data_IF_020303996616
#
_entry.id   IF_020303996616
#
_cell.length_a   1.000
_cell.length_b   1.000
_cell.length_c   1.000
_cell.angle_alpha   90.00
_cell.angle_beta   90.00
_cell.angle_gamma   90.00
#
_symmetry.space_group_name_H-M   'P 1'
#
loop_
_entity.id
_entity.type
_entity.pdbx_description
1 polymer ?
#
# COMPACT_ATOMS: atom_id res chain seq x y z
N UNK A 1 -41.92 16.62 -9.91
CA UNK A 1 -42.26 15.94 -11.20
C UNK A 1 -41.71 14.97 -11.88
N UNK A 2 -41.25 13.29 -11.38
CA UNK A 2 -40.54 12.61 -11.64
C UNK A 2 -39.33 11.97 -10.83
N UNK A 3 -39.89 10.97 -9.90
CA UNK A 3 -39.54 10.35 -9.40
C UNK A 3 -38.93 8.80 -10.25
N UNK A 4 -37.74 8.64 -10.34
CA UNK A 4 -36.86 7.73 -11.05
C UNK A 4 -35.92 6.83 -10.04
N UNK A 5 -36.81 5.88 -9.52
CA UNK A 5 -35.75 4.88 -9.23
C UNK A 5 -34.65 3.86 -9.88
N UNK A 6 -33.72 4.48 -10.08
CA UNK A 6 -32.51 3.62 -10.56
C UNK A 6 -32.83 2.16 -9.95
N UNK A 7 -33.26 1.18 -10.35
CA UNK A 7 -33.03 -0.26 -9.78
C UNK A 7 -31.38 -0.46 -10.18
N UNK A 8 -30.38 -0.82 -9.27
CA UNK A 8 -29.27 -0.91 -9.25
C UNK A 8 -28.93 -2.78 -9.26
N UNK A 9 -29.60 -3.10 -10.30
CA UNK A 9 -28.57 -4.62 -11.10
C UNK A 9 -28.12 -4.58 -11.93
N UNK A 10 -27.00 -5.31 -11.91
CA UNK A 10 -26.41 -5.63 -12.84
C UNK A 10 -26.97 -7.06 -13.96
N UNK A 11 -26.66 -6.14 -14.91
CA UNK A 11 -28.17 -6.69 -16.80
C UNK A 11 -26.92 -8.57 -16.82
N UNK A 12 -27.77 -9.28 -16.65
CA UNK A 12 -27.22 -10.67 -16.70
C UNK A 12 -27.79 -11.54 -18.10
N UNK A 13 -26.95 -11.36 -18.82
CA UNK A 13 -26.94 -12.23 -20.34
C UNK A 13 -26.89 -13.28 -20.20
N UNK A 14 -28.32 -13.99 -20.53
CA UNK A 14 -28.25 -15.58 -20.52
C UNK A 14 -27.71 -16.22 -21.84
N UNK A 15 -26.35 -16.91 -21.80
CA UNK A 15 -25.53 -17.10 -22.56
C UNK A 15 -23.65 -16.57 -22.62
N UNK A 16 -23.42 -16.01 -21.63
CA UNK A 16 -21.93 -15.84 -20.94
C UNK A 16 -21.09 -15.56 -21.87
N UNK A 17 -21.17 -15.57 -22.84
CA UNK A 17 -20.07 -15.18 -23.80
C UNK A 17 -19.04 -13.76 -23.69
N UNK A 18 -18.25 -13.91 -22.37
CA UNK A 18 -17.85 -12.48 -21.77
C UNK A 18 -16.97 -11.65 -23.07
N UNK A 19 -17.25 -10.53 -23.03
CA UNK A 19 -16.28 -9.90 -23.62
C UNK A 19 -14.55 -9.91 -23.49
N UNK A 20 -14.10 -10.88 -24.27
CA UNK A 20 -12.31 -11.18 -24.42
C UNK A 20 -12.03 -9.80 -25.10
N UNK A 21 -11.50 -8.85 -24.23
CA UNK A 21 -10.52 -8.22 -24.12
C UNK A 21 -9.69 -8.47 -25.02
N UNK A 22 -9.24 -8.56 -26.00
CA UNK A 22 -8.15 -9.17 -27.02
C UNK A 22 -6.74 -8.10 -26.55
N UNK A 23 -6.32 -8.37 -25.41
CA UNK A 23 -4.97 -7.91 -25.33
C UNK A 23 -3.61 -8.56 -25.81
N UNK A 24 -3.02 -7.83 -26.68
CA UNK A 24 -1.59 -8.24 -27.10
C UNK A 24 -0.96 -9.07 -25.85
N UNK A 25 -0.17 -9.75 -26.29
CA UNK A 25 0.35 -11.17 -25.69
C UNK A 25 1.26 -10.21 -24.19
N UNK A 26 1.98 -9.49 -24.23
CA UNK A 26 2.75 -8.52 -23.33
C UNK A 26 1.73 -8.25 -22.37
N UNK A 27 0.08 -7.62 -22.42
CA UNK A 27 -0.76 -7.29 -21.91
C UNK A 27 -1.46 -8.06 -21.25
N UNK A 28 -1.50 -9.29 -21.82
CA UNK A 28 -1.93 -10.62 -21.34
C UNK A 28 -1.63 -11.53 -20.24
N UNK A 29 0.10 -11.45 -19.74
CA UNK A 29 1.17 -12.04 -19.46
C UNK A 29 0.75 -11.15 -18.11
N UNK A 30 0.91 -9.39 -18.16
CA UNK A 30 0.85 -8.64 -17.09
C UNK A 30 -0.83 -8.53 -16.32
N UNK A 31 -1.88 -8.95 -17.26
CA UNK A 31 -3.02 -9.31 -16.95
C UNK A 31 -3.37 -10.62 -15.62
N UNK A 32 -2.59 -11.55 -16.12
CA UNK A 32 -2.72 -12.90 -15.74
C UNK A 32 -1.80 -13.22 -14.71
N UNK A 33 -0.40 -12.39 -14.70
CA UNK A 33 0.13 -12.41 -13.41
C UNK A 33 -0.16 -11.44 -12.37
N UNK A 34 -1.01 -10.06 -12.72
CA UNK A 34 -1.59 -9.54 -11.82
C UNK A 34 -2.45 -10.18 -10.95
N UNK A 35 -3.79 -11.26 -11.62
CA UNK A 35 -4.66 -11.90 -11.63
C UNK A 35 -4.19 -12.96 -10.12
N UNK A 36 -3.13 -13.45 -10.83
CA UNK A 36 -2.25 -14.67 -9.67
C UNK A 36 -1.97 -14.12 -8.84
N UNK A 37 -1.19 -13.06 -8.32
CA UNK A 37 -0.49 -12.56 -7.58
C UNK A 37 -1.54 -11.60 -6.28
N UNK A 38 -2.95 -11.81 -6.96
CA UNK A 38 -4.36 -11.15 -5.89
C UNK A 38 -4.33 -12.26 -5.38
N UNK A 39 -4.95 -13.45 -6.08
CA UNK A 39 -5.44 -14.51 -5.66
C UNK A 39 -4.54 -15.02 -4.57
N UNK A 40 -2.99 -15.25 -4.47
CA UNK A 40 -2.34 -15.81 -4.02
C UNK A 40 -2.35 -14.57 -2.39
N UNK A 41 -2.40 -13.58 -2.95
CA UNK A 41 -2.23 -12.20 -1.40
C UNK A 41 -3.38 -12.73 -0.70
N UNK A 42 -4.77 -12.82 -1.62
CA UNK A 42 -6.17 -13.16 -0.92
C UNK A 42 -6.23 -14.36 0.14
N UNK A 43 -5.47 -15.65 -0.72
CA UNK A 43 -5.35 -17.21 0.01
C UNK A 43 -4.12 -17.19 0.91
N UNK A 44 -3.46 -16.04 1.03
CA UNK A 44 -1.94 -16.28 2.63
C UNK A 44 -2.56 -15.42 3.00
N UNK A 45 -3.80 -14.48 3.47
CA UNK A 45 -4.51 -13.92 4.25
C UNK A 45 -5.60 -14.86 4.88
N UNK A 46 -6.08 -15.20 3.97
CA UNK A 46 -7.21 -16.42 4.38
C UNK A 46 -6.32 -17.59 5.53
N UNK A 47 -5.73 -18.27 4.82
CA UNK A 47 -4.58 -19.39 5.77
C UNK A 47 -4.17 -18.35 6.86
N UNK A 48 -3.46 -17.23 6.68
CA UNK A 48 -3.37 -16.26 7.96
C UNK A 48 -4.31 -16.30 9.40
N UNK A 49 -5.41 -16.27 8.68
CA UNK A 49 -6.75 -16.19 9.73
C UNK A 49 -7.14 -17.74 10.48
N UNK A 50 -7.33 -18.27 8.96
CA UNK A 50 -8.23 -19.79 9.59
C UNK A 50 -6.54 -20.41 10.19
N UNK A 51 -5.10 -20.36 10.03
CA UNK A 51 -4.04 -20.66 11.41
C UNK A 51 -4.16 -20.06 12.48
N UNK A 52 -5.00 -18.73 12.88
CA UNK A 52 -5.17 -18.09 14.31
C UNK A 52 -6.25 -18.81 14.71
N UNK A 53 -7.40 -19.63 13.95
CA UNK A 53 -8.61 -19.99 14.72
C UNK A 53 -8.53 -21.60 15.04
N UNK A 54 -7.47 -22.31 14.49
CA UNK A 54 -7.27 -23.56 14.94
C UNK A 54 -6.27 -23.97 16.18
N UNK A 55 -5.90 -22.72 16.60
CA UNK A 55 -4.49 -23.13 17.32
C UNK A 55 -5.48 -23.01 18.59
N UNK A 56 -5.22 -23.81 20.08
CA UNK A 56 -6.18 -23.54 20.92
C UNK A 56 -4.80 -22.28 21.58
N UNK A 57 -5.49 -21.59 22.33
CA UNK A 57 -4.99 -20.43 22.79
C UNK A 57 -3.84 -20.62 23.80
N UNK A 58 -2.60 -20.38 23.19
CA UNK A 58 -1.35 -20.24 24.62
C UNK A 58 -1.78 -19.94 25.81
N UNK A 59 -1.15 -20.57 26.65
CA UNK A 59 -2.11 -20.50 28.24
C UNK A 59 -1.47 -18.92 28.61
N UNK A 60 -2.84 -17.74 28.25
CA UNK A 60 -3.26 -16.10 28.69
C UNK A 60 -1.53 -15.97 29.75
N UNK A 61 -0.84 -16.19 29.09
CA UNK A 61 0.42 -15.35 30.00
C UNK A 61 -0.75 -13.95 30.85
N UNK A 62 -0.17 -14.37 32.49
CA UNK A 62 -1.08 -13.06 32.83
C UNK A 62 -0.58 -11.84 32.30
N UNK A 63 -1.67 -10.98 31.56
CA UNK A 63 -1.32 -9.74 31.11
C UNK A 63 -0.80 -8.53 32.02
N UNK A 64 0.04 -8.49 32.50
CA UNK A 64 0.95 -7.58 33.33
C UNK A 64 0.89 -6.23 32.59
N UNK A 65 -0.28 -5.47 32.85
CA UNK A 65 -0.46 -4.36 32.75
C UNK A 65 0.88 -3.91 33.18
N UNK A 66 2.20 -3.56 32.09
CA UNK A 66 3.15 -2.48 32.77
C UNK A 66 2.60 -1.01 32.38
N UNK A 67 2.86 -0.64 33.53
CA UNK A 67 2.53 1.31 33.78
C UNK A 67 3.40 1.65 33.41
N UNK A 68 3.11 2.45 32.27
CA UNK A 68 4.52 3.11 31.78
C UNK A 68 4.49 3.97 32.25
N UNK A 69 6.08 4.43 32.39
CA UNK A 69 6.20 5.67 32.86
C UNK A 69 6.08 6.52 32.12
N UNK A 70 6.23 8.09 32.65
CA UNK A 70 6.00 9.32 32.62
C UNK A 70 6.47 9.86 31.39
N UNK A 71 8.36 9.54 31.14
CA UNK A 71 8.52 9.28 29.77
C UNK A 71 8.36 8.31 28.87
N UNK A 72 7.22 7.41 28.94
CA UNK A 72 6.68 6.88 27.93
C UNK A 72 5.73 6.97 27.38
N UNK A 73 5.08 7.53 28.45
CA UNK A 73 3.61 8.11 27.62
C UNK A 73 3.88 9.60 26.97
N UNK A 74 4.61 10.26 26.95
CA UNK A 74 5.07 11.30 26.40
C UNK A 74 5.59 10.96 24.87
N UNK A 75 6.71 10.07 25.12
CA UNK A 75 7.06 9.15 24.32
C UNK A 75 6.27 8.55 22.87
N UNK A 76 5.12 8.25 23.50
CA UNK A 76 4.09 7.27 22.68
C UNK A 76 3.54 8.52 22.17
N UNK A 77 3.21 9.98 22.77
CA UNK A 77 1.96 10.76 22.21
C UNK A 77 2.90 11.44 21.27
N UNK A 78 4.26 11.84 21.18
CA UNK A 78 4.90 12.32 19.65
C UNK A 78 5.30 11.42 18.83
N UNK A 79 4.99 9.98 19.13
CA UNK A 79 5.22 8.68 18.25
C UNK A 79 3.88 8.96 17.45
N UNK A 80 2.94 9.32 18.30
CA UNK A 80 1.38 9.21 17.79
C UNK A 80 1.38 10.74 16.54
N UNK A 81 1.60 11.64 16.95
CA UNK A 81 1.71 12.80 16.07
C UNK A 81 2.46 12.74 14.77
N UNK A 82 3.75 11.98 15.24
CA UNK A 82 5.22 11.99 14.10
C UNK A 82 4.07 10.92 13.30
N UNK A 83 3.06 9.90 13.37
CA UNK A 83 3.06 9.22 12.31
C UNK A 83 1.79 9.89 11.97
N UNK A 84 0.59 10.38 12.20
CA UNK A 84 -0.66 11.56 12.15
C UNK A 84 0.28 12.27 10.60
N UNK A 85 1.17 12.95 11.05
CA UNK A 85 1.81 13.43 9.94
C UNK A 85 2.14 12.41 8.97
N UNK A 86 3.11 11.76 8.76
CA UNK A 86 3.38 11.00 8.10
C UNK A 86 2.50 10.14 7.01
N UNK A 87 1.48 10.22 7.84
CA UNK A 87 0.61 9.50 6.92
C UNK A 87 -0.67 10.50 6.04
N UNK A 88 -0.33 11.60 7.01
CA UNK A 88 -1.17 12.63 5.86
C UNK A 88 -0.03 13.02 4.81
N UNK A 89 0.72 13.31 4.85
CA UNK A 89 2.29 13.11 3.90
C UNK A 89 2.19 12.38 2.86
N UNK A 90 1.87 11.07 3.17
CA UNK A 90 2.23 9.82 2.14
C UNK A 90 0.55 10.02 1.68
N UNK A 91 -0.49 10.14 2.32
CA UNK A 91 -1.25 10.14 1.78
C UNK A 91 -1.77 11.75 0.43
N UNK A 92 -0.94 12.48 0.73
CA UNK A 92 -1.14 13.63 -0.14
C UNK A 92 -0.76 13.39 -1.50
N UNK A 93 0.82 12.38 -1.56
CA UNK A 93 0.87 11.94 -2.84
C UNK A 93 1.34 11.01 -3.57
N UNK A 94 0.47 11.01 -4.70
CA UNK A 94 0.59 9.71 -5.34
C UNK A 94 2.21 8.99 -6.03
N UNK A 95 2.24 7.74 -5.70
CA UNK A 95 3.36 6.66 -6.02
C UNK A 95 3.83 7.48 -7.39
N UNK A 96 3.44 7.68 -8.69
CA UNK A 96 3.14 8.29 -9.56
C UNK A 96 4.46 10.05 -9.76
N UNK A 97 3.70 10.85 -8.87
CA UNK A 97 4.68 11.77 -8.14
C UNK A 97 5.82 11.58 -7.49
N UNK A 98 5.55 10.82 -6.73
CA UNK A 98 6.88 10.46 -5.67
C UNK A 98 7.88 9.86 -6.53
N UNK A 99 7.85 8.94 -7.28
CA UNK A 99 8.98 8.60 -8.45
C UNK A 99 9.01 10.25 -9.41
N UNK A 100 8.22 10.65 -10.02
CA UNK A 100 8.71 12.37 -10.92
C UNK A 100 9.51 13.11 -9.63
N UNK A 101 9.08 13.39 -8.89
CA UNK A 101 10.36 14.15 -7.44
C UNK A 101 11.63 13.54 -7.48
N UNK A 102 11.05 12.15 -7.23
CA UNK A 102 12.75 11.67 -7.63
C UNK A 102 13.96 11.83 -8.58
N UNK A 103 13.30 11.43 -10.06
CA UNK A 103 14.00 11.39 -10.95
C UNK A 103 14.40 12.83 -11.04
N UNK A 104 13.37 13.98 -11.14
CA UNK A 104 13.73 15.37 -11.21
C UNK A 104 15.32 15.64 -9.87
N UNK A 105 14.63 15.08 -9.14
CA UNK A 105 15.74 15.26 -8.02
C UNK A 105 17.21 14.95 -8.39
N UNK A 106 16.73 13.36 -9.07
CA UNK A 106 18.54 12.72 -9.61
C UNK A 106 19.05 13.54 -10.55
N UNK A 107 18.28 14.19 -11.73
CA UNK A 107 18.71 14.76 -12.45
C UNK A 107 19.41 16.33 -12.46
N UNK A 108 19.04 17.18 -11.17
CA UNK A 108 19.46 18.52 -9.95
C UNK A 108 20.57 18.00 -9.54
N UNK A 109 20.59 16.80 -8.99
CA UNK A 109 21.87 16.08 -8.27
C UNK A 109 23.24 16.30 -8.80
N UNK A 110 23.92 17.00 -8.74
CA UNK A 110 25.69 16.97 -9.18
C UNK A 110 25.94 15.83 -9.72
N UNK A 111 26.15 15.09 -10.79
CA UNK A 111 27.62 14.03 -10.75
C UNK A 111 29.14 14.67 -10.46
N UNK A 112 29.30 15.51 -9.91
CA UNK A 112 30.22 16.06 -9.68
C UNK A 112 30.53 16.25 -8.14
N UNK A 113 30.91 15.59 -7.18
CA UNK A 113 30.61 16.00 -5.60
C UNK A 113 31.82 16.56 -4.96
N UNK A 114 33.24 16.71 -6.04
CA UNK A 114 34.33 17.58 -5.76
C UNK A 114 34.48 18.47 -6.18
N UNK A 115 35.70 19.68 -5.26
CA UNK A 115 35.97 20.89 -6.08
C UNK A 115 37.31 20.72 -6.70
N UNK A 116 37.25 21.57 -8.24
CA UNK A 116 37.40 21.47 -8.79
C UNK A 116 39.28 22.33 -8.10
N UNK A 117 40.25 21.52 -8.35
CA UNK A 117 41.16 22.21 -8.24
C UNK A 117 41.91 23.11 -8.46
N UNK A 118 41.40 24.40 -7.43
CA UNK A 118 42.21 25.86 -8.03
C UNK A 118 43.53 25.48 -7.94
N UNK A 119 44.27 25.76 -8.63
CA UNK A 119 45.99 26.15 -8.85
C UNK A 119 46.45 27.28 -8.26
N UNK A 120 47.13 27.40 -7.71
CA UNK A 120 47.91 29.07 -7.27
C UNK A 120 48.25 29.45 -8.66
N UNK A 121 47.75 29.96 -8.94
CA UNK A 121 48.66 31.15 -9.78
C UNK A 121 48.61 32.50 -9.46
#
# INVERSE_FOLDING_TARGET
MGDYETAGGSLKFKGGGGITKKYDYTNLYLYTTMKKKKSDAANKVKAALEAKESTPPPPSKPITVVEKTAAEIKFEEIQRKRQEEKVLKAAMKSHKEKVAELNRKLEEMTEHYDIPKVGPG
#
